data_IF_762726327893
#
_entry.id   IF_762726327893
#
_cell.length_a   1.000
_cell.length_b   1.000
_cell.length_c   1.000
_cell.angle_alpha   90.00
_cell.angle_beta   90.00
_cell.angle_gamma   90.00
#
_symmetry.space_group_name_H-M   'P 1'
#
loop_
_entity.id
_entity.type
_entity.pdbx_description
1 polymer ?
#
# COMPACT_ATOMS: atom_id res chain seq x y z
N UNK A 1 -3.78 11.12 -21.40
CA UNK A 1 -2.65 12.31 -20.51
C UNK A 1 -1.29 11.29 -20.53
N UNK A 2 -0.29 12.12 -20.40
CA UNK A 2 0.87 10.89 -20.41
C UNK A 2 0.91 10.84 -18.75
N UNK A 3 0.53 11.85 -17.79
CA UNK A 3 0.76 11.64 -16.39
C UNK A 3 -0.28 10.63 -15.38
N UNK A 4 -1.26 10.10 -16.71
CA UNK A 4 -2.15 9.12 -16.10
C UNK A 4 -2.02 7.82 -16.53
N UNK A 5 -0.69 7.76 -17.72
CA UNK A 5 -0.16 6.60 -18.07
C UNK A 5 0.93 6.29 -17.51
N UNK A 6 1.86 6.93 -16.72
CA UNK A 6 3.11 6.87 -16.40
C UNK A 6 2.99 6.12 -15.14
N UNK A 7 3.84 5.29 -15.14
CA UNK A 7 4.22 4.39 -13.97
C UNK A 7 4.52 5.46 -12.21
N UNK A 8 4.42 4.69 -11.84
CA UNK A 8 4.48 5.11 -10.06
C UNK A 8 5.73 5.17 -9.24
N UNK A 9 6.56 5.52 -8.59
CA UNK A 9 7.57 4.97 -7.78
C UNK A 9 6.69 4.82 -6.48
N UNK A 10 7.42 4.21 -5.69
CA UNK A 10 6.80 3.60 -4.40
C UNK A 10 7.72 3.99 -2.69
N UNK A 11 7.58 4.40 -2.13
CA UNK A 11 7.88 4.67 -0.99
C UNK A 11 7.35 4.21 0.46
N UNK A 12 7.70 3.69 1.43
CA UNK A 12 7.71 3.29 2.48
C UNK A 12 7.77 3.81 3.59
N UNK A 13 6.51 3.90 4.30
CA UNK A 13 6.47 5.05 5.89
C UNK A 13 7.69 4.71 6.83
N UNK A 14 7.72 5.54 7.05
CA UNK A 14 9.04 5.53 8.36
C UNK A 14 8.49 6.25 9.64
N UNK A 15 8.33 6.29 10.71
CA UNK A 15 7.88 6.87 11.57
C UNK A 15 9.06 8.36 11.49
N UNK A 16 8.64 9.27 12.14
CA UNK A 16 9.66 10.11 12.77
C UNK A 16 10.61 10.02 13.77
N UNK A 17 10.78 9.10 14.21
CA UNK A 17 11.78 8.46 15.13
C UNK A 17 12.51 7.48 14.32
N UNK A 18 12.39 7.20 13.06
CA UNK A 18 12.89 6.30 11.99
C UNK A 18 12.75 5.13 12.02
N UNK A 19 11.45 4.30 12.71
CA UNK A 19 11.05 3.01 13.01
C UNK A 19 10.11 2.67 11.24
N UNK A 20 10.19 1.53 11.02
CA UNK A 20 9.46 0.71 9.61
C UNK A 20 8.63 0.25 10.02
N UNK A 21 7.60 0.44 10.08
CA UNK A 21 6.51 -0.72 10.65
C UNK A 21 6.26 -1.51 9.46
N UNK A 22 6.32 -1.23 8.17
CA UNK A 22 6.11 -2.04 7.23
C UNK A 22 7.02 -2.94 7.11
N UNK A 23 8.65 -2.87 7.43
CA UNK A 23 9.33 -3.95 7.77
C UNK A 23 9.18 -4.81 8.80
N UNK A 24 8.61 -4.47 9.44
CA UNK A 24 8.28 -4.92 10.84
C UNK A 24 7.23 -6.14 10.81
N UNK A 25 6.46 -5.47 9.95
CA UNK A 25 5.16 -6.59 9.39
C UNK A 25 5.93 -7.86 8.33
N UNK A 26 6.88 -7.31 7.34
CA UNK A 26 6.89 -8.47 6.56
C UNK A 26 8.06 -8.88 7.18
N UNK A 27 8.75 -8.69 8.62
CA UNK A 27 9.82 -9.48 9.00
C UNK A 27 9.34 -10.42 9.96
N UNK A 28 7.74 -10.25 9.88
CA UNK A 28 7.21 -11.34 10.72
C UNK A 28 6.19 -12.20 10.01
N UNK A 29 6.15 -12.77 8.63
CA UNK A 29 5.40 -13.40 7.72
C UNK A 29 6.30 -14.17 6.72
N UNK A 30 5.71 -15.39 6.46
CA UNK A 30 6.94 -16.50 5.50
C UNK A 30 7.35 -15.38 4.79
N UNK A 31 8.67 -16.08 3.89
CA UNK A 31 9.40 -15.18 2.71
C UNK A 31 8.65 -15.58 1.88
N UNK A 32 8.21 -16.88 1.64
CA UNK A 32 7.32 -16.42 0.18
C UNK A 32 5.92 -15.28 -0.11
N UNK A 33 5.48 -15.26 0.99
CA UNK A 33 4.53 -14.05 1.16
C UNK A 33 5.05 -12.62 0.80
N UNK A 34 6.02 -13.08 1.32
CA UNK A 34 7.23 -11.49 1.41
C UNK A 34 7.39 -10.74 -0.21
N UNK A 35 7.67 -11.95 -0.50
CA UNK A 35 8.01 -12.06 -2.69
C UNK A 35 6.60 -11.62 -3.15
N UNK A 36 5.60 -12.30 -2.98
CA UNK A 36 4.57 -11.99 -3.64
C UNK A 36 4.08 -10.39 -3.85
N UNK A 37 4.00 -10.27 -2.01
CA UNK A 37 3.62 -8.45 -1.56
C UNK A 37 4.59 -7.82 -2.55
N UNK A 38 5.75 -7.99 -2.78
CA UNK A 38 6.64 -6.76 -2.84
C UNK A 38 6.70 -6.98 -4.58
N UNK A 39 6.57 -8.12 -5.11
CA UNK A 39 6.21 -8.31 -6.79
C UNK A 39 4.75 -7.72 -6.79
N UNK A 40 3.83 -7.85 -6.20
CA UNK A 40 2.42 -7.00 -6.30
C UNK A 40 2.58 -5.37 -5.83
N UNK A 41 3.59 -4.96 -4.98
CA UNK A 41 3.86 -3.80 -5.13
C UNK A 41 4.68 -3.53 -6.37
N UNK A 42 5.22 -3.92 -6.78
CA UNK A 42 6.37 -3.35 -7.91
C UNK A 42 5.15 -3.16 -9.20
N UNK A 43 3.71 -3.66 -9.04
CA UNK A 43 3.20 -3.11 -10.17
C UNK A 43 2.87 -1.76 -9.93
N UNK A 44 2.51 -0.93 -8.84
CA UNK A 44 2.29 -0.26 -9.03
C UNK A 44 3.93 0.76 -9.96
N UNK A 45 4.79 0.29 -9.70
CA UNK A 45 5.86 0.91 -10.63
C UNK A 45 6.06 0.39 -12.37
N UNK A 46 5.45 -0.56 -12.59
CA UNK A 46 5.90 -1.15 -13.88
C UNK A 46 4.52 -1.01 -14.57
N UNK A 47 3.58 -0.73 -14.19
CA UNK A 47 1.80 -0.57 -15.23
C UNK A 47 1.13 0.54 -14.67
N UNK A 48 1.07 1.44 -15.42
CA UNK A 48 0.04 2.36 -15.31
C UNK A 48 -1.12 2.26 -14.34
N UNK A 49 -1.28 3.49 -13.69
CA UNK A 49 -2.50 3.73 -12.30
C UNK A 49 -3.75 3.17 -13.01
N UNK A 50 -4.12 3.72 -14.22
CA UNK A 50 -5.44 3.40 -14.66
C UNK A 50 -5.37 2.20 -15.37
N UNK A 51 -4.35 1.99 -15.87
CA UNK A 51 -4.55 0.41 -15.71
C UNK A 51 -4.96 -0.94 -14.75
N UNK A 52 -4.08 -0.82 -14.01
CA UNK A 52 -4.04 -0.79 -11.96
C UNK A 52 -5.55 -0.78 -11.78
N UNK A 53 -6.51 0.05 -11.85
CA UNK A 53 -7.74 0.34 -11.47
C UNK A 53 -8.56 0.04 -12.84
N UNK A 54 -8.83 -0.34 -13.71
CA UNK A 54 -9.55 -1.26 -14.30
C UNK A 54 -9.45 -2.62 -14.10
N UNK A 55 -8.38 -3.32 -13.85
CA UNK A 55 -8.04 -4.62 -13.92
C UNK A 55 -8.37 -5.09 -12.58
N UNK A 56 -8.73 -4.28 -11.52
CA UNK A 56 -9.32 -4.17 -10.18
C UNK A 56 -8.03 -4.62 -9.28
N UNK A 57 -6.71 -4.54 -9.68
CA UNK A 57 -5.66 -4.73 -8.58
C UNK A 57 -5.61 -3.75 -7.72
N UNK A 58 -5.80 -2.28 -8.12
CA UNK A 58 -6.13 -1.35 -6.74
C UNK A 58 -7.13 -1.29 -6.87
N UNK A 59 -7.97 -0.46 -5.43
CA UNK A 59 -9.06 -0.01 -5.26
C UNK A 59 -8.99 1.23 -4.28
N UNK A 60 -10.52 2.29 -4.68
CA UNK A 60 -9.97 3.28 -3.52
C UNK A 60 -10.80 2.43 -2.66
N UNK A 61 -10.07 3.59 -1.01
CA UNK A 61 -11.09 3.30 0.14
C UNK A 61 -11.52 4.43 0.63
N UNK A 62 -11.11 5.34 1.47
CA UNK A 62 -11.45 6.30 2.01
C UNK A 62 -10.64 7.85 2.23
N UNK A 63 -10.64 8.81 1.70
CA UNK A 63 -9.68 9.75 2.52
C UNK A 63 -8.41 10.07 1.30
N UNK A 64 -8.55 9.73 0.08
CA UNK A 64 -7.40 9.61 -0.54
C UNK A 64 -6.11 8.41 -0.35
N UNK A 65 -6.88 7.29 0.16
CA UNK A 65 -6.28 5.74 0.39
C UNK A 65 -6.95 4.84 -0.50
N UNK A 66 -5.85 4.28 -0.95
CA UNK A 66 -5.45 3.06 -1.82
C UNK A 66 -5.48 1.52 -1.75
N UNK A 67 -6.03 0.88 -2.20
CA UNK A 67 -5.64 -0.88 -1.42
C UNK A 67 -5.43 -1.56 -2.89
N UNK A 68 -4.38 -2.30 -2.37
CA UNK A 68 -3.75 -3.24 -3.17
C UNK A 68 -3.73 -4.70 -2.80
N UNK A 69 -4.24 -5.49 -3.24
CA UNK A 69 -4.81 -6.91 -2.32
C UNK A 69 -3.66 -7.89 -3.22
N UNK A 70 -3.22 -8.81 -1.73
CA UNK A 70 -1.90 -9.75 -2.07
C UNK A 70 -2.18 -11.28 -1.94
N UNK A 71 -2.25 -11.95 -2.36
CA UNK A 71 -3.02 -13.57 -2.32
C UNK A 71 -0.97 -14.12 -1.91
N UNK A 72 -1.43 -14.59 -0.78
CA UNK A 72 -0.69 -15.18 -0.31
C UNK A 72 -0.95 -16.74 0.23
N UNK A 73 -0.21 -17.65 1.43
CA UNK A 73 -0.53 -19.26 1.29
C UNK A 73 -1.38 -18.40 2.49
N UNK A 74 -2.43 -19.19 2.02
CA UNK A 74 -3.94 -19.45 2.95
C UNK A 74 -4.15 -18.03 3.62
N UNK A 75 -3.62 -16.80 3.07
CA UNK A 75 -4.05 -15.62 3.54
C UNK A 75 -4.35 -14.34 2.60
N UNK A 76 -4.82 -13.69 2.54
CA UNK A 76 -5.00 -12.08 1.83
C UNK A 76 -4.86 -10.93 2.58
N UNK A 77 -3.55 -10.14 1.92
CA UNK A 77 -2.87 -9.47 2.48
C UNK A 77 -3.23 -8.03 1.81
N UNK A 78 -3.62 -7.18 2.07
CA UNK A 78 -4.08 -5.56 1.69
C UNK A 78 -2.93 -4.61 2.19
N UNK A 79 -2.58 -4.31 0.67
CA UNK A 79 -1.26 -3.09 0.83
C UNK A 79 -2.17 -1.73 0.65
N UNK A 80 -2.27 -0.91 2.13
CA UNK A 80 -2.46 0.71 1.58
C UNK A 80 -1.65 1.33 1.34
N UNK A 81 -1.76 2.43 0.83
CA UNK A 81 -1.34 3.50 0.28
C UNK A 81 -1.73 4.29 -0.32
N UNK A 82 -1.00 5.69 -0.46
CA UNK A 82 -1.20 6.90 -0.53
C UNK A 82 -0.33 7.60 -1.62
N UNK A 83 -1.14 8.56 -2.72
CA UNK A 83 -0.73 8.98 -3.92
C UNK A 83 -0.26 10.37 -3.87
N UNK A 84 1.13 10.83 -3.68
CA UNK A 84 1.26 12.60 -3.57
C UNK A 84 1.87 12.52 -5.20
N UNK A 85 1.82 13.19 -6.28
CA UNK A 85 2.26 13.43 -7.51
C UNK A 85 2.22 11.94 -8.31
N UNK A 86 3.96 11.46 -8.65
CA UNK A 86 4.10 10.15 -8.61
C UNK A 86 4.31 9.18 -7.52
N UNK A 87 4.20 9.31 -6.63
CA UNK A 87 4.77 8.15 -5.57
C UNK A 87 3.64 7.53 -4.94
N UNK A 88 3.70 6.01 -4.82
CA UNK A 88 2.79 5.70 -3.92
C UNK A 88 3.24 5.20 -2.56
N UNK A 89 2.81 6.27 -1.43
CA UNK A 89 3.13 6.19 -0.32
C UNK A 89 2.42 5.10 0.96
N UNK A 90 3.63 3.72 1.04
CA UNK A 90 3.14 2.48 1.43
C UNK A 90 3.23 2.80 2.80
N UNK A 91 1.84 2.94 3.52
CA UNK A 91 1.65 3.27 5.16
C UNK A 91 0.89 2.28 5.19
N UNK A 92 0.54 1.37 5.29
CA UNK A 92 0.29 0.01 6.06
C UNK A 92 -0.15 -1.24 4.93
N UNK A 93 0.21 -2.68 5.80
CA UNK A 93 0.30 -3.88 4.99
C UNK A 93 -0.63 -4.52 6.45
N UNK A 94 -1.34 -5.55 5.74
CA UNK A 94 -2.46 -5.98 6.92
C UNK A 94 -3.21 -7.50 6.44
N UNK A 95 -3.23 -8.43 7.15
CA UNK A 95 -4.36 -9.67 6.88
C UNK A 95 -5.61 -9.82 6.78
N UNK A 96 -5.96 -9.93 5.53
CA UNK A 96 -7.60 -9.78 5.73
C UNK A 96 -8.19 -10.24 7.07
N UNK A 97 -9.42 -9.94 7.82
CA UNK A 97 -10.11 -10.69 8.41
C UNK A 97 -11.52 -9.99 8.23
N UNK A 98 -11.47 -9.37 9.21
CA UNK A 98 -13.10 -8.89 9.39
C UNK A 98 -13.02 -7.26 9.01
N UNK A 99 -14.39 -6.67 9.27
CA UNK A 99 -14.18 -5.21 8.82
C UNK A 99 -14.12 -4.36 10.27
N UNK A 100 -14.10 -4.59 10.91
CA UNK A 100 -13.75 -4.03 12.51
C UNK A 100 -12.14 -3.55 12.61
N UNK A 101 -11.01 -5.04 12.27
CA UNK A 101 -9.50 -4.60 11.65
C UNK A 101 -9.18 -3.56 10.28
N UNK A 102 -10.29 -4.20 9.47
CA UNK A 102 -10.47 -3.58 8.04
C UNK A 102 -10.45 -1.30 8.14
N UNK A 103 -11.44 -1.97 9.27
CA UNK A 103 -11.72 -0.01 9.60
C UNK A 103 -10.17 0.69 10.48
N UNK A 104 -9.83 -0.18 11.24
CA UNK A 104 -8.58 0.27 12.32
C UNK A 104 -8.26 0.46 11.45
N UNK A 105 -7.43 -0.75 10.57
CA UNK A 105 -5.91 -0.43 9.46
C UNK A 105 -6.17 0.34 8.59
N UNK A 106 -7.37 0.62 8.03
CA UNK A 106 -7.71 2.01 7.33
C UNK A 106 -7.30 3.71 8.06
N UNK A 107 -7.86 3.24 9.56
CA UNK A 107 -7.97 4.51 9.97
C UNK A 107 -5.96 5.13 10.31
N UNK A 108 -5.39 4.02 10.65
CA UNK A 108 -4.18 3.63 10.88
C UNK A 108 -3.33 4.35 9.61
N UNK A 109 -3.95 3.95 8.63
CA UNK A 109 -3.14 4.21 7.43
C UNK A 109 -3.53 5.90 6.82
N UNK A 110 -5.01 6.39 7.32
CA UNK A 110 -5.14 7.46 6.73
C UNK A 110 -4.01 8.76 7.74
N UNK A 111 -3.76 8.11 8.96
CA UNK A 111 -3.03 9.02 9.92
C UNK A 111 -1.90 8.97 9.57
N UNK A 112 -1.28 8.01 8.71
CA UNK A 112 0.31 7.87 8.65
C UNK A 112 0.50 8.91 7.11
N UNK A 113 -0.45 8.94 6.53
CA UNK A 113 -0.23 9.47 5.40
C UNK A 113 -0.55 10.93 5.27
N UNK A 114 -1.18 11.33 6.22
CA UNK A 114 -1.61 12.61 6.85
C UNK A 114 0.15 13.57 7.06
N UNK A 115 0.49 12.72 8.09
CA UNK A 115 2.01 12.64 8.59
C UNK A 115 2.97 12.83 7.46
N UNK A 116 2.76 11.99 6.43
CA UNK A 116 3.53 12.57 5.22
C UNK A 116 3.29 13.67 4.69
N UNK A 117 1.99 13.82 4.50
CA UNK A 117 1.87 15.39 4.00
C UNK A 117 2.09 16.70 4.33
N UNK A 118 2.31 16.32 5.78
CA UNK A 118 2.40 17.01 6.73
C UNK A 118 4.13 17.65 6.83
N UNK A 119 4.94 16.85 6.33
CA UNK A 119 6.37 16.95 6.03
C UNK A 119 6.98 17.50 5.10
N UNK A 120 5.73 17.94 3.66
CA UNK A 120 6.30 18.62 2.87
C UNK A 120 6.17 20.22 2.97
#
# INVERSE_FOLDING_TARGET
MLYFNSPMKTEYFFSQSGNSPIKKFLDGIIESDVTIIFDDINLLETKSFGSLIKSGDIGRVRNGIWELRSSGRDVIYRTLFGKIDDICHIVNIYIKKDEKLRNREIDLAIKRFKEIKNRK
#
